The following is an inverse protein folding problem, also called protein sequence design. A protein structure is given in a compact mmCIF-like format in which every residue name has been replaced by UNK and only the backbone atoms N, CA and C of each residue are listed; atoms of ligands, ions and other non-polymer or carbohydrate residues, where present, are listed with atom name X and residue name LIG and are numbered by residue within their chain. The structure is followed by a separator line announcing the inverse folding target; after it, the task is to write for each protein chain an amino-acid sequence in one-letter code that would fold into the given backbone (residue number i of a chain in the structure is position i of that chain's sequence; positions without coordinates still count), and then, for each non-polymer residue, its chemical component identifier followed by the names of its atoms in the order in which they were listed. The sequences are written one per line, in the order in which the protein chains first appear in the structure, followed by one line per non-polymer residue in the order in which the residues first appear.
data_IF_261994070718
#
_entry.id   IF_261994070718
#
_cell.length_a   1.000
_cell.length_b   1.000
_cell.length_c   1.000
_cell.angle_alpha   90.00
_cell.angle_beta   90.00
_cell.angle_gamma   90.00
#
_symmetry.space_group_name_H-M   'P 1'
#
loop_
_entity.id
_entity.type
_entity.pdbx_description
1 polymer ?
#
# COMPACT_ATOMS: atom_id res chain seq x y z
N UNK A 1 24.58 17.63 27.50
CA UNK A 1 24.05 18.55 26.82
C UNK A 1 24.38 19.75 26.63
N UNK A 2 24.99 20.11 25.02
CA UNK A 2 25.36 21.52 24.72
C UNK A 2 24.08 22.16 24.32
N UNK A 3 23.79 23.23 25.33
CA UNK A 3 22.31 24.32 25.19
C UNK A 3 23.30 25.02 24.24
N UNK A 4 22.85 25.57 22.86
CA UNK A 4 23.23 26.67 22.46
C UNK A 4 22.79 27.71 22.79
N UNK A 5 23.71 28.68 22.95
CA UNK A 5 23.36 30.29 23.55
C UNK A 5 22.60 30.88 23.09
N UNK A 6 21.11 30.89 23.57
CA UNK A 6 19.63 31.87 23.04
C UNK A 6 18.57 30.72 22.38
N UNK A 7 19.07 29.57 22.90
CA UNK A 7 18.13 28.59 22.40
C UNK A 7 17.35 27.89 23.70
N UNK A 8 17.82 28.61 24.84
CA UNK A 8 17.10 27.57 26.41
C UNK A 8 15.70 28.11 25.93
N UNK A 9 15.08 28.92 25.60
CA UNK A 9 14.11 30.06 25.94
C UNK A 9 13.10 28.63 24.79
N UNK A 10 13.75 28.85 23.78
CA UNK A 10 12.88 27.55 22.63
C UNK A 10 13.03 26.36 23.18
N UNK A 11 14.64 25.62 23.77
CA UNK A 11 14.41 24.35 24.23
C UNK A 11 13.28 24.25 25.30
N UNK A 12 13.35 25.25 26.29
CA UNK A 12 12.27 25.46 27.69
C UNK A 12 10.97 25.36 26.83
N UNK A 13 10.76 26.20 25.97
CA UNK A 13 9.29 25.85 25.45
C UNK A 13 9.06 24.90 25.00
N UNK A 14 10.00 24.03 24.03
CA UNK A 14 10.09 22.96 23.20
C UNK A 14 10.14 21.81 24.66
N UNK A 15 10.53 21.81 26.24
CA UNK A 15 10.43 21.28 26.55
C UNK A 15 8.35 20.97 27.79
N UNK A 16 8.47 22.44 27.92
CA UNK A 16 7.13 22.61 28.78
C UNK A 16 5.73 22.39 27.67
N UNK A 17 6.03 22.27 26.17
CA UNK A 17 4.63 21.29 25.96
C UNK A 17 5.54 20.41 25.42
N UNK A 18 6.11 20.01 25.22
CA UNK A 18 6.36 18.13 24.72
C UNK A 18 7.26 17.30 25.35
N UNK A 19 7.86 17.95 26.52
CA UNK A 19 8.77 17.01 27.32
C UNK A 19 7.66 16.52 28.74
N UNK A 20 6.69 16.82 28.38
CA UNK A 20 5.36 15.78 29.03
C UNK A 20 4.48 15.37 28.66
N UNK A 21 4.59 14.92 27.34
CA UNK A 21 3.37 14.63 26.29
C UNK A 21 4.37 13.14 26.23
N UNK A 22 3.60 12.21 26.43
CA UNK A 22 3.57 10.91 26.78
C UNK A 22 3.63 10.09 25.43
N UNK A 23 3.83 10.74 24.33
CA UNK A 23 4.34 10.13 22.92
C UNK A 23 5.59 10.68 23.04
N UNK A 24 6.28 11.51 23.79
CA UNK A 24 7.76 11.75 23.57
C UNK A 24 8.43 11.27 25.00
N UNK A 25 8.42 10.55 26.00
CA UNK A 25 8.48 10.79 27.36
C UNK A 25 9.16 8.89 27.41
N UNK A 26 8.47 8.34 27.04
CA UNK A 26 8.27 6.68 27.30
C UNK A 26 7.78 5.84 26.53
N UNK A 27 6.45 6.36 25.44
CA UNK A 27 6.09 5.17 25.00
C UNK A 27 6.61 4.97 23.32
N UNK A 28 7.18 6.60 23.32
CA UNK A 28 8.04 6.44 21.78
C UNK A 28 9.00 5.33 21.37
N UNK A 29 9.88 4.84 22.42
CA UNK A 29 10.47 3.49 22.17
C UNK A 29 10.20 2.49 22.55
N UNK A 30 8.95 2.55 23.62
CA UNK A 30 8.75 1.08 24.37
C UNK A 30 7.96 0.40 23.07
N UNK A 31 8.05 -1.17 23.46
CA UNK A 31 6.91 -1.90 22.62
C UNK A 31 5.50 -2.09 23.47
N UNK A 32 4.63 -2.04 21.72
CA UNK A 32 3.22 -1.50 21.91
C UNK A 32 2.94 -2.77 22.51
N UNK A 33 1.81 -2.79 23.13
CA UNK A 33 0.88 -3.81 23.74
C UNK A 33 0.33 -5.04 22.82
N UNK A 34 0.85 -5.57 22.20
CA UNK A 34 0.80 -6.28 20.60
C UNK A 34 1.66 -7.35 20.75
N UNK A 35 1.20 -8.36 20.45
CA UNK A 35 2.05 -9.77 20.31
C UNK A 35 2.86 -10.17 18.77
N UNK A 36 2.54 -9.48 17.68
CA UNK A 36 3.28 -9.24 16.53
C UNK A 36 2.60 -7.95 15.68
N UNK A 37 4.23 -7.79 14.81
CA UNK A 37 4.44 -6.17 14.27
C UNK A 37 4.88 -6.37 13.13
N UNK A 38 4.67 -5.95 12.39
CA UNK A 38 4.96 -5.78 10.63
C UNK A 38 5.55 -4.74 10.49
N UNK A 39 6.77 -4.44 10.57
CA UNK A 39 7.63 -3.04 10.07
C UNK A 39 8.00 -2.89 8.89
N UNK A 40 6.79 -2.75 8.15
CA UNK A 40 6.98 -1.78 6.47
C UNK A 40 7.56 -0.50 6.51
N UNK A 41 8.64 -0.25 5.96
CA UNK A 41 9.13 0.91 5.83
C UNK A 41 10.44 1.07 4.21
N UNK A 42 9.99 2.11 3.71
CA UNK A 42 10.86 2.70 2.65
C UNK A 42 12.08 3.38 2.88
N UNK A 43 13.11 2.78 2.61
CA UNK A 43 14.85 2.63 2.39
C UNK A 43 15.41 3.23 1.15
N UNK A 44 16.73 3.61 1.37
CA UNK A 44 17.49 4.08 0.29
C UNK A 44 17.15 5.02 -0.42
N UNK A 45 16.49 6.29 -0.35
CA UNK A 45 16.19 7.39 -0.27
C UNK A 45 17.17 8.66 0.47
N UNK A 46 17.79 9.33 -0.14
CA UNK A 46 18.53 10.60 0.05
C UNK A 46 17.32 11.56 1.30
N UNK A 47 17.60 11.14 2.23
CA UNK A 47 16.73 11.55 3.24
C UNK A 47 17.55 12.73 4.36
N UNK A 48 17.03 13.96 4.74
CA UNK A 48 17.53 14.77 5.63
C UNK A 48 17.32 14.67 6.93
N UNK A 49 18.68 14.88 7.75
CA UNK A 49 18.76 14.62 9.02
C UNK A 49 19.23 15.61 10.30
N UNK A 50 19.45 16.45 9.61
CA UNK A 50 20.49 17.60 10.42
C UNK A 50 20.36 18.98 9.50
N UNK A 51 20.67 19.92 10.30
CA UNK A 51 21.43 21.09 10.08
C UNK A 51 22.17 21.36 10.33
N UNK A 52 23.18 22.24 9.84
CA UNK A 52 24.76 22.57 10.13
C UNK A 52 24.18 24.14 10.38
N UNK A 53 24.82 25.07 11.75
CA UNK A 53 24.29 26.62 11.93
C UNK A 53 25.76 27.19 12.07
N UNK A 54 26.33 27.98 11.45
CA UNK A 54 27.24 28.63 12.44
C UNK A 54 26.43 30.04 13.26
N UNK A 55 27.20 30.30 14.50
CA UNK A 55 27.49 31.63 14.90
C UNK A 55 27.95 32.90 14.24
N UNK A 56 26.96 33.62 14.19
CA UNK A 56 27.14 35.03 13.38
C UNK A 56 27.65 35.85 14.54
N UNK A 57 28.45 36.44 14.43
CA UNK A 57 29.20 36.99 15.52
C UNK A 57 28.60 38.29 16.60
N UNK A 58 28.19 38.27 17.17
CA UNK A 58 27.50 39.37 18.25
C UNK A 58 27.52 40.64 18.12
N UNK A 59 25.93 41.27 18.00
CA UNK A 59 26.31 42.53 18.02
C UNK A 59 25.79 42.65 19.40
N UNK A 60 26.36 43.66 20.19
CA UNK A 60 25.75 43.80 21.48
C UNK A 60 24.90 44.87 21.42
N UNK A 61 23.65 44.74 21.26
CA UNK A 61 22.55 45.83 21.63
C UNK A 61 22.59 45.57 23.22
N UNK A 62 22.50 46.69 23.65
CA UNK A 62 22.21 46.92 25.49
C UNK A 62 23.11 46.21 26.41
N UNK A 63 24.33 46.17 26.26
CA UNK A 63 25.40 45.28 26.90
C UNK A 63 24.73 43.94 26.87
N UNK A 64 24.00 43.20 25.84
CA UNK A 64 23.71 41.54 25.92
C UNK A 64 24.17 41.24 24.56
N UNK A 65 24.75 40.09 24.73
CA UNK A 65 25.11 39.37 23.94
C UNK A 65 24.08 38.83 22.51
N UNK A 66 23.90 39.35 22.05
CA UNK A 66 22.70 38.81 20.76
C UNK A 66 23.71 37.75 19.70
N UNK A 67 23.97 36.80 19.77
CA UNK A 67 24.14 35.36 18.76
C UNK A 67 23.18 35.19 18.63
N UNK A 68 22.93 35.70 16.94
CA UNK A 68 21.85 34.86 16.10
C UNK A 68 22.84 33.18 15.44
N UNK A 69 22.04 32.62 15.78
CA UNK A 69 22.55 31.26 14.96
C UNK A 69 22.25 31.82 12.97
N UNK A 70 23.09 31.60 12.45
CA UNK A 70 22.44 30.86 11.00
C UNK A 70 22.50 29.98 9.93
N UNK A 71 22.10 28.98 9.71
CA UNK A 71 22.52 28.15 8.88
C UNK A 71 23.54 28.20 8.31
N UNK A 72 24.30 27.13 8.11
CA UNK A 72 25.98 27.60 7.83
C UNK A 72 25.45 26.98 6.14
N UNK A 73 25.29 27.73 5.21
CA UNK A 73 25.26 27.55 3.56
C UNK A 73 26.88 26.72 2.99
N UNK A 74 27.88 27.04 3.42
CA UNK A 74 29.60 26.99 3.21
C UNK A 74 29.89 25.35 3.91
N UNK A 75 29.37 24.95 4.71
CA UNK A 75 29.80 23.56 5.55
C UNK A 75 30.36 22.52 4.51
N UNK A 76 30.97 22.21 4.38
CA UNK A 76 31.31 20.59 4.20
C UNK A 76 31.19 19.50 4.91
N UNK A 77 30.99 18.42 4.67
CA UNK A 77 31.34 17.21 5.43
C UNK A 77 32.07 16.08 5.06
N UNK A 78 33.56 15.56 5.34
CA UNK A 78 34.11 14.80 4.90
C UNK A 78 33.95 13.85 5.35
N UNK A 79 33.00 12.50 4.71
CA UNK A 79 32.01 11.43 4.83
C UNK A 79 31.48 10.87 3.81
N UNK A 80 31.65 9.90 3.26
CA UNK A 80 30.73 9.06 1.83
C UNK A 80 29.67 8.95 2.18
N UNK A 81 29.10 8.67 3.39
CA UNK A 81 27.53 8.25 3.84
C UNK A 81 27.03 9.38 3.83
N UNK A 82 27.29 10.83 3.86
CA UNK A 82 26.61 11.93 4.40
C UNK A 82 27.09 13.16 3.01
N UNK A 83 26.22 13.54 3.03
CA UNK A 83 25.86 15.02 1.69
C UNK A 83 25.57 15.97 2.87
N UNK A 84 25.85 16.93 2.39
CA UNK A 84 25.72 18.66 2.56
C UNK A 84 25.27 19.36 1.46
N UNK A 85 24.14 20.23 2.22
CA UNK A 85 23.56 21.02 0.59
C UNK A 85 23.10 22.40 1.39
N UNK A 86 23.24 23.53 1.41
CA UNK A 86 22.83 24.91 1.79
C UNK A 86 22.83 24.70 3.19
N UNK A 87 23.74 23.78 3.99
CA UNK A 87 23.96 23.61 5.41
C UNK A 87 22.55 22.54 6.10
N UNK A 88 21.98 22.17 5.19
CA UNK A 88 20.94 20.50 5.37
C UNK A 88 22.03 19.65 5.01
N UNK A 89 22.17 18.54 6.26
CA UNK A 89 22.40 17.38 6.05
C UNK A 89 21.95 16.19 5.91
N UNK A 90 21.98 15.28 4.87
CA UNK A 90 21.46 14.04 4.35
C UNK A 90 22.22 13.14 4.43
N UNK A 91 21.32 12.15 4.54
CA UNK A 91 21.93 10.14 4.52
C UNK A 91 21.99 10.40 2.59
N UNK A 92 23.06 9.48 2.23
CA UNK A 92 23.34 9.06 1.00
C UNK A 92 22.83 7.96 0.65
N UNK A 93 21.79 7.42 0.03
CA UNK A 93 21.29 5.98 -0.13
C UNK A 93 22.89 4.79 -0.35
N UNK A 94 22.71 3.93 0.05
CA UNK A 94 23.81 2.56 -0.10
C UNK A 94 24.99 3.27 0.55
N UNK A 95 25.42 4.36 1.01
CA UNK A 95 26.64 4.39 1.66
C UNK A 95 26.80 4.97 3.37
N UNK A 96 25.45 5.44 3.64
CA UNK A 96 25.47 5.58 5.13
C UNK A 96 25.53 4.83 6.16
N UNK A 97 26.33 4.53 6.99
CA UNK A 97 26.70 3.81 7.84
C UNK A 97 25.52 3.77 8.55
N UNK A 98 24.91 2.46 9.01
CA UNK A 98 23.69 2.34 9.79
C UNK A 98 24.20 1.51 10.87
N UNK A 99 23.75 1.88 12.30
CA UNK A 99 24.18 1.05 13.80
C UNK A 99 22.85 -0.12 13.69
N UNK A 100 23.87 -1.00 14.13
CA UNK A 100 22.80 -2.63 13.96
C UNK A 100 21.96 -2.77 15.39
N UNK A 101 21.00 -2.09 15.59
CA UNK A 101 20.26 -2.25 16.44
C UNK A 101 19.87 -3.96 16.72
N UNK A 102 20.05 -4.92 16.36
CA UNK A 102 19.82 -6.07 16.48
C UNK A 102 20.62 -6.26 17.68
N UNK A 103 21.94 -6.10 18.11
CA UNK A 103 22.76 -5.89 19.33
C UNK A 103 22.19 -5.56 20.05
N UNK A 104 21.37 -4.51 20.55
CA UNK A 104 20.57 -4.17 21.37
C UNK A 104 20.00 -5.30 21.83
N UNK A 105 19.23 -6.07 21.15
CA UNK A 105 18.38 -7.50 21.39
C UNK A 105 19.20 -8.78 22.45
N UNK A 106 20.15 -8.31 22.19
CA UNK A 106 21.21 -9.61 22.79
C UNK A 106 21.81 -8.88 23.71
N UNK A 107 21.96 -7.43 23.70
CA UNK A 107 22.81 -7.49 25.35
C UNK A 107 22.15 -5.50 25.23
N UNK A 108 21.25 -4.88 26.01
CA UNK A 108 20.40 -4.07 26.26
C UNK A 108 21.27 -3.06 26.46
N UNK A 109 22.52 -3.41 26.70
CA UNK A 109 23.51 -2.61 27.78
C UNK A 109 24.24 -2.17 26.94
N UNK A 110 25.01 -2.55 25.64
CA UNK A 110 25.56 -2.77 24.28
C UNK A 110 25.51 -0.66 24.74
N UNK A 111 26.66 0.03 24.61
CA UNK A 111 26.80 0.95 24.48
C UNK A 111 26.86 1.35 22.76
N UNK A 112 26.54 2.00 22.72
CA UNK A 112 26.40 3.16 21.19
C UNK A 112 27.71 3.41 20.28
N UNK A 113 28.64 3.30 21.07
CA UNK A 113 29.65 3.18 20.47
C UNK A 113 30.75 1.32 19.83
N UNK A 114 29.49 0.45 20.59
CA UNK A 114 29.95 -0.76 20.28
C UNK A 114 29.02 -1.45 19.31
N UNK A 115 28.09 -0.48 18.68
CA UNK A 115 27.24 -1.20 17.54
C UNK A 115 28.16 -1.24 16.97
N UNK A 116 27.77 -2.09 15.67
CA UNK A 116 28.69 -2.38 14.52
C UNK A 116 27.75 -1.91 13.27
N UNK A 117 28.50 -0.82 12.50
CA UNK A 117 28.29 -0.55 11.04
C UNK A 117 27.96 -0.96 10.56
N UNK A 118 27.77 -2.45 9.91
CA UNK A 118 27.88 -3.44 8.88
C UNK A 118 26.99 -3.10 7.97
N UNK A 119 26.11 -2.43 8.13
CA UNK A 119 24.73 -1.96 6.98
C UNK A 119 25.02 -0.99 6.66
N UNK A 120 25.01 -0.70 5.55
CA UNK A 120 24.62 0.58 4.12
C UNK A 120 23.55 0.77 3.88
N UNK A 121 22.31 1.98 4.54
CA UNK A 121 21.56 2.63 4.11
C UNK A 121 20.65 3.98 4.40
N UNK A 122 19.93 4.33 3.25
CA UNK A 122 19.70 5.87 4.11
C UNK A 122 17.79 5.57 3.95
N UNK A 123 17.40 6.85 4.61
CA UNK A 123 15.93 6.80 4.91
C UNK A 123 14.78 6.49 3.42
N UNK A 124 13.96 7.07 3.73
CA UNK A 124 12.56 7.15 2.73
C UNK A 124 12.82 8.64 2.14
N UNK A 125 13.02 9.54 2.58
CA UNK A 125 13.34 10.93 1.74
C UNK A 125 12.75 11.49 3.27
N UNK A 126 12.15 11.45 3.86
CA UNK A 126 11.55 12.34 5.41
C UNK A 126 12.10 11.70 6.98
N UNK A 127 12.01 10.36 7.05
CA UNK A 127 12.42 9.53 7.94
C UNK A 127 13.92 9.41 8.07
N UNK A 128 14.71 9.06 8.92
CA UNK A 128 15.66 8.70 8.74
C UNK A 128 15.84 7.08 8.99
N UNK A 129 16.91 6.14 8.60
CA UNK A 129 16.63 4.60 8.11
C UNK A 129 16.72 4.09 9.48
N UNK A 130 17.35 5.01 10.88
CA UNK A 130 17.96 4.14 11.78
C UNK A 130 16.70 4.00 12.87
N UNK A 131 15.57 5.45 12.76
CA UNK A 131 14.62 5.56 13.52
C UNK A 131 13.14 4.57 12.43
N UNK A 132 12.94 4.00 11.56
CA UNK A 132 12.75 3.62 10.74
C UNK A 132 12.86 1.17 11.07
N UNK A 133 14.04 2.08 11.21
CA UNK A 133 14.74 0.60 11.65
C UNK A 133 14.21 0.15 13.42
N UNK A 134 14.06 0.79 13.93
CA UNK A 134 13.94 0.94 15.92
C UNK A 134 12.89 -0.02 16.21
N UNK A 135 11.77 -0.25 15.48
CA UNK A 135 10.80 -1.33 15.60
C UNK A 135 11.47 -2.61 16.06
N UNK A 136 12.52 -3.02 15.11
CA UNK A 136 13.23 -4.53 15.43
C UNK A 136 13.61 -4.55 17.16
N UNK A 137 13.75 -3.58 18.04
CA UNK A 137 14.34 -3.61 19.23
C UNK A 137 13.19 -4.01 20.15
N UNK A 138 12.21 -4.22 19.62
CA UNK A 138 11.01 -4.24 20.69
C UNK A 138 10.80 -6.25 20.39
N UNK A 139 11.90 -6.73 19.54
CA UNK A 139 11.71 -7.96 20.23
C UNK A 139 12.50 -8.57 21.34
N UNK A 140 13.21 -7.16 22.16
CA UNK A 140 13.55 -7.73 23.58
C UNK A 140 12.39 -7.65 24.02
N UNK A 141 11.41 -7.16 23.91
CA UNK A 141 10.10 -7.40 25.24
C UNK A 141 9.10 -7.94 24.40
N UNK A 142 9.70 -8.89 23.72
CA UNK A 142 8.51 -10.43 23.31
C UNK A 142 7.99 -10.72 22.68
N UNK A 143 7.81 -9.19 21.91
CA UNK A 143 6.58 -8.81 20.64
C UNK A 143 7.70 -9.59 19.35
N UNK A 144 7.03 -10.26 18.10
CA UNK A 144 7.26 -10.87 17.54
C UNK A 144 7.15 -9.94 16.18
N UNK A 145 8.34 -9.44 15.78
CA UNK A 145 8.53 -8.24 15.25
C UNK A 145 8.84 -8.89 13.53
N UNK A 146 8.16 -9.06 12.76
CA UNK A 146 8.93 -8.83 10.89
C UNK A 146 9.62 -7.65 10.35
N UNK A 147 10.01 -7.90 9.74
CA UNK A 147 10.81 -6.17 8.70
C UNK A 147 10.28 -6.54 7.24
N UNK A 148 10.00 -5.65 6.17
CA UNK A 148 9.53 -5.67 5.41
C UNK A 148 10.19 -4.42 4.43
N UNK A 149 11.18 -4.07 4.53
CA UNK A 149 12.40 -3.06 3.75
C UNK A 149 12.00 -2.93 2.56
N UNK A 150 11.27 -1.99 2.04
CA UNK A 150 10.94 -1.80 0.21
C UNK A 150 11.92 -0.69 -0.51
N UNK A 151 12.35 -1.27 -1.15
CA UNK A 151 13.78 -0.54 -1.89
C UNK A 151 13.08 0.81 -2.37
N UNK A 152 13.33 2.16 -2.07
CA UNK A 152 12.66 3.33 -3.15
C UNK A 152 12.00 3.28 -3.03
N UNK A 153 11.29 2.97 -1.62
CA UNK A 153 9.77 3.37 -1.08
C UNK A 153 9.93 4.67 -0.56
N UNK A 154 9.16 6.03 -0.49
CA UNK A 154 8.97 7.35 -0.23
C UNK A 154 8.13 7.16 1.06
N UNK A 155 7.99 7.94 1.44
CA UNK A 155 7.20 8.45 2.77
C UNK A 155 5.98 8.08 2.74
N UNK A 156 5.35 8.89 2.02
CA UNK A 156 4.02 8.17 0.96
C UNK A 156 3.59 7.63 0.18
N UNK A 157 4.46 7.77 -1.26
CA UNK A 157 4.60 6.74 -2.18
C UNK A 157 4.83 5.45 -1.83
N UNK A 158 5.25 5.01 -0.83
CA UNK A 158 5.28 3.48 -0.83
C UNK A 158 4.16 2.79 -0.45
N UNK A 159 2.98 3.98 -0.04
CA UNK A 159 1.11 3.62 0.19
C UNK A 159 0.74 2.95 -1.31
N UNK A 160 1.21 3.20 -2.50
CA UNK A 160 1.33 2.91 -3.67
C UNK A 160 1.90 1.79 -4.24
N UNK A 161 2.93 1.26 -3.25
CA UNK A 161 3.95 0.07 -4.18
C UNK A 161 3.06 -1.24 -3.84
N UNK A 162 3.39 -1.99 -4.47
CA UNK A 162 2.72 -3.37 -4.65
C UNK A 162 3.48 -4.10 -3.68
N UNK A 163 4.89 -4.41 -3.42
CA UNK A 163 6.01 -4.56 -2.24
C UNK A 163 5.41 -4.30 -1.01
N UNK A 164 4.68 -3.22 -0.96
CA UNK A 164 4.17 -3.16 0.59
C UNK A 164 2.87 -3.86 1.30
N UNK A 165 2.04 -3.64 -0.20
CA UNK A 165 0.62 -4.53 -0.32
C UNK A 165 0.59 -6.26 0.34
N UNK A 166 1.89 -6.87 -0.66
CA UNK A 166 2.48 -8.05 -0.40
C UNK A 166 2.67 -8.65 0.84
N UNK A 167 3.25 -7.76 1.67
CA UNK A 167 4.42 -7.67 2.78
C UNK A 167 3.17 -7.47 3.77
N UNK A 168 2.13 -6.78 3.48
CA UNK A 168 0.94 -6.63 4.83
C UNK A 168 -0.04 -8.19 4.39
N UNK A 169 0.34 -8.68 3.27
CA UNK A 169 -0.89 -9.40 3.17
C UNK A 169 -0.23 -10.76 3.66
N UNK A 170 1.13 -10.79 3.51
CA UNK A 170 1.92 -12.38 3.78
C UNK A 170 1.98 -12.22 5.31
N UNK A 171 1.72 -11.33 6.08
CA UNK A 171 1.59 -11.03 7.70
C UNK A 171 0.27 -10.81 8.05
N UNK A 172 -0.55 -10.93 6.93
CA UNK A 172 -2.18 -10.84 8.13
C UNK A 172 -2.72 -12.10 7.23
N UNK A 173 -2.09 -12.64 6.44
CA UNK A 173 -2.96 -13.89 5.90
C UNK A 173 -2.55 -15.08 6.50
N UNK A 174 -3.07 -16.10 6.37
CA UNK A 174 -2.65 -17.63 6.47
C UNK A 174 -1.81 -17.91 5.19
N UNK A 175 0.11 -17.94 5.28
CA UNK A 175 0.73 -18.18 4.30
C UNK A 175 -0.12 -18.61 2.99
N UNK A 176 -0.17 -17.71 2.16
CA UNK A 176 -1.00 -18.08 1.00
C UNK A 176 0.10 -19.06 0.13
N UNK A 177 -0.51 -20.18 -0.76
CA UNK A 177 0.52 -20.78 -1.48
C UNK A 177 0.86 -20.25 -3.30
N UNK A 178 -0.60 -19.23 -3.30
CA UNK A 178 -0.92 -18.47 -4.42
C UNK A 178 -1.60 -17.55 -4.32
N UNK A 179 -1.37 -16.09 -5.24
CA UNK A 179 -2.11 -14.80 -5.17
C UNK A 179 -2.54 -15.15 -6.36
N UNK A 180 -4.35 -15.25 -7.03
CA UNK A 180 -4.79 -14.77 -7.68
C UNK A 180 -5.49 -13.41 -8.11
N UNK A 181 -4.63 -12.32 -8.99
CA UNK A 181 -5.08 -11.32 -9.46
C UNK A 181 -6.33 -11.52 -10.40
N UNK A 182 -7.59 -10.66 -9.93
CA UNK A 182 -8.74 -10.37 -10.57
C UNK A 182 -9.29 -9.11 -11.01
N UNK A 183 -9.13 -9.06 -12.32
CA UNK A 183 -8.97 -7.43 -13.32
C UNK A 183 -10.49 -8.01 -13.66
N UNK A 184 -11.05 -6.86 -13.47
CA UNK A 184 -12.71 -6.70 -13.99
C UNK A 184 -12.33 -5.35 -15.35
N UNK A 185 -12.39 -6.28 -16.34
CA UNK A 185 -12.23 -5.35 -17.40
C UNK A 185 -13.30 -4.68 -18.49
N UNK A 186 -14.43 -5.46 -18.56
CA UNK A 186 -15.40 -5.00 -18.79
C UNK A 186 -16.93 -5.48 -18.33
N UNK A 187 -18.66 -4.71 -18.20
CA UNK A 187 -19.37 -5.43 -18.30
C UNK A 187 -19.94 -5.19 -19.19
N UNK A 188 -20.96 -6.62 -19.66
CA UNK A 188 -22.23 -6.28 -20.74
C UNK A 188 -23.29 -6.85 -20.43
N UNK A 189 -24.70 -6.32 -20.80
CA UNK A 189 -25.55 -6.41 -20.02
C UNK A 189 -26.86 -6.77 -21.39
N UNK A 190 -27.19 -8.44 -21.67
CA UNK A 190 -28.26 -8.92 -22.59
C UNK A 190 -29.32 -8.25 -22.83
N UNK A 191 -29.90 -7.56 -23.47
CA UNK A 191 -31.14 -7.06 -23.22
C UNK A 191 -32.20 -8.26 -22.50
N UNK A 192 -32.82 -8.16 -21.64
CA UNK A 192 -33.78 -9.39 -21.84
C UNK A 192 -35.16 -9.16 -22.05
N UNK A 193 -35.42 -9.68 -23.08
CA UNK A 193 -36.94 -10.00 -23.71
C UNK A 193 -37.71 -10.14 -22.10
N UNK A 194 -37.82 -8.89 -21.94
CA UNK A 194 -39.61 -8.81 -20.91
C UNK A 194 -40.61 -9.72 -21.16
N UNK A 195 -41.02 -10.63 -20.50
CA UNK A 195 -42.08 -11.34 -20.98
C UNK A 195 -43.58 -10.42 -20.51
N UNK A 196 -42.69 -9.23 -21.02
CA UNK A 196 -44.61 -8.30 -20.58
C UNK A 196 -45.28 -8.76 -22.44
N UNK A 197 -46.54 -9.04 -22.38
CA UNK A 197 -47.13 -9.48 -23.28
C UNK A 197 -47.03 -8.07 -24.55
N UNK A 198 -46.69 -8.61 -25.72
CA UNK A 198 -46.45 -8.27 -26.89
C UNK A 198 -47.52 -6.65 -27.22
N UNK A 199 -48.46 -6.46 -26.60
CA UNK A 199 -49.82 -6.15 -26.71
C UNK A 199 -49.04 -4.44 -25.69
N UNK A 200 -48.75 -5.14 -24.30
CA UNK A 200 -48.00 -3.95 -23.06
C UNK A 200 -46.93 -3.43 -24.00
N UNK A 201 -46.41 -3.83 -24.46
CA UNK A 201 -45.32 -3.20 -25.16
C UNK A 201 -45.40 -2.65 -26.11
N UNK A 202 -46.30 -2.82 -27.12
CA UNK A 202 -46.59 -1.60 -28.32
C UNK A 202 -47.22 -0.66 -27.76
N UNK A 203 -47.92 -0.48 -26.28
CA UNK A 203 -48.59 0.58 -25.51
C UNK A 203 -47.89 1.35 -24.82
N UNK A 204 -46.34 0.97 -24.37
CA UNK A 204 -45.39 1.48 -23.84
C UNK A 204 -45.01 2.32 -24.57
N UNK A 205 -44.25 1.54 -26.29
CA UNK A 205 -43.57 1.48 -27.02
C UNK A 205 -43.76 3.36 -27.59
N UNK A 206 -44.82 3.88 -27.29
CA UNK A 206 -45.72 5.25 -28.08
C UNK A 206 -44.75 6.23 -27.28
N UNK A 207 -43.96 6.25 -26.12
CA UNK A 207 -43.41 6.89 -25.19
C UNK A 207 -42.34 6.64 -24.79
N UNK A 208 -41.89 7.51 -25.77
CA UNK A 208 -40.05 7.21 -25.81
C UNK A 208 -39.41 6.34 -25.26
N UNK A 209 -38.95 5.45 -25.85
CA UNK A 209 -38.12 3.96 -26.06
C UNK A 209 -36.60 5.03 -25.86
N UNK A 210 -36.11 5.60 -24.53
CA UNK A 210 -34.87 5.62 -24.34
C UNK A 210 -33.63 4.69 -24.19
N UNK A 211 -32.75 5.00 -23.92
CA UNK A 211 -31.84 3.73 -24.49
C UNK A 211 -31.53 3.81 -22.67
N UNK A 212 -32.08 2.74 -22.35
CA UNK A 212 -31.69 2.37 -20.84
C UNK A 212 -30.34 1.65 -20.31
N UNK A 213 -30.06 2.37 -20.46
CA UNK A 213 -28.38 2.06 -19.24
C UNK A 213 -28.93 1.79 -18.01
N UNK A 214 -28.64 -0.16 -17.96
CA UNK A 214 -28.34 -0.15 -15.83
C UNK A 214 -27.36 -0.19 -15.43
N UNK A 215 -26.98 1.11 -14.68
CA UNK A 215 -26.11 1.05 -13.51
C UNK A 215 -25.70 -0.13 -12.66
N UNK A 216 -24.54 -1.20 -12.74
CA UNK A 216 -24.12 -1.85 -12.04
C UNK A 216 -22.86 -1.97 -11.56
N UNK A 217 -22.82 -2.71 -10.31
CA UNK A 217 -21.83 -3.08 -10.07
C UNK A 217 -21.02 -4.37 -9.79
N UNK A 218 -20.21 -4.78 -10.05
CA UNK A 218 -19.70 -6.14 -9.37
C UNK A 218 -19.39 -6.56 -8.21
N UNK A 219 -20.07 -7.77 -7.04
CA UNK A 219 -19.96 -7.98 -6.02
C UNK A 219 -18.95 -9.01 -5.86
N UNK A 220 -17.77 -9.31 -4.84
CA UNK A 220 -16.98 -10.65 -5.09
C UNK A 220 -17.08 -11.32 -3.88
N UNK A 221 -17.33 -12.51 -3.62
CA UNK A 221 -17.25 -12.77 -2.49
C UNK A 221 -16.23 -14.44 -2.01
N UNK A 222 -15.71 -13.92 -0.89
CA UNK A 222 -14.19 -14.85 -0.65
C UNK A 222 -14.39 -15.39 1.08
N UNK A 223 -14.89 -16.63 1.41
CA UNK A 223 -14.29 -17.14 2.39
C UNK A 223 -15.67 -16.23 3.62
N UNK A 224 -16.94 -15.36 2.74
CA UNK A 224 -18.25 -14.93 3.35
C UNK A 224 -17.75 -12.94 3.08
N UNK A 225 -16.34 -13.04 2.94
CA UNK A 225 -15.93 -11.68 2.90
C UNK A 225 -16.36 -11.16 1.69
N UNK A 226 -16.64 -9.54 1.97
CA UNK A 226 -17.87 -9.22 0.31
C UNK A 226 -17.22 -7.74 0.16
N UNK A 227 -16.71 -8.21 -1.01
CA UNK A 227 -16.00 -6.90 -1.79
C UNK A 227 -16.86 -6.37 -3.01
N UNK A 228 -16.65 -4.94 -3.23
CA UNK A 228 -16.89 -5.04 -4.31
C UNK A 228 -16.53 -3.93 -5.26
N UNK A 229 -16.77 -3.75 -6.36
CA UNK A 229 -16.26 -2.52 -7.81
C UNK A 229 -17.06 -1.09 -7.32
N UNK A 230 -16.31 -0.20 -7.95
CA UNK A 230 -17.23 0.60 -8.30
C UNK A 230 -18.36 0.48 -9.19
N UNK A 231 -19.62 1.73 -8.98
CA UNK A 231 -20.63 1.33 -10.23
C UNK A 231 -20.19 1.88 -11.57
N UNK A 232 -21.05 1.26 -12.46
CA UNK A 232 -20.43 1.61 -13.75
C UNK A 232 -21.55 1.40 -14.45
N UNK A 233 -21.62 2.21 -15.30
CA UNK A 233 -23.09 2.00 -16.42
C UNK A 233 -22.72 1.01 -17.44
N UNK A 234 -23.60 0.16 -17.43
CA UNK A 234 -24.01 -0.87 -18.42
C UNK A 234 -24.16 -0.58 -19.51
N UNK A 235 -23.14 -0.58 -21.01
CA UNK A 235 -23.98 -0.15 -22.16
C UNK A 235 -24.52 -1.26 -22.54
N UNK A 236 -25.37 -0.70 -23.65
CA UNK A 236 -26.40 -1.72 -24.45
C UNK A 236 -24.97 -2.99 -25.12
N UNK A 237 -25.83 -4.03 -25.45
CA UNK A 237 -24.71 -5.24 -26.61
C UNK A 237 -24.74 -4.94 -27.88
N UNK A 238 -24.60 -3.64 -28.29
CA UNK A 238 -23.84 -3.17 -29.71
C UNK A 238 -22.11 -3.77 -30.14
N UNK A 239 -22.05 -4.38 -29.08
CA UNK A 239 -20.68 -5.36 -28.55
C UNK A 239 -19.64 -4.26 -28.27
N UNK A 240 -19.62 -3.57 -27.79
CA UNK A 240 -18.52 -2.69 -27.10
C UNK A 240 -18.93 -2.95 -25.71
N UNK A 241 -17.72 -3.05 -24.79
CA UNK A 241 -18.06 -3.53 -23.58
C UNK A 241 -18.23 -2.09 -22.78
N UNK A 242 -18.91 -2.01 -21.69
CA UNK A 242 -19.17 -0.84 -20.76
C UNK A 242 -17.74 -0.22 -20.43
N UNK A 243 -17.48 1.67 -20.24
CA UNK A 243 -16.39 1.78 -20.00
C UNK A 243 -15.53 1.47 -18.74
N UNK A 244 -14.35 1.27 -18.77
CA UNK A 244 -13.76 0.66 -17.92
C UNK A 244 -13.53 1.08 -16.82
N UNK A 245 -13.66 0.13 -15.81
CA UNK A 245 -13.55 -0.19 -14.55
C UNK A 245 -12.24 1.12 -13.98
N UNK A 246 -12.48 2.58 -13.10
CA UNK A 246 -11.41 2.98 -12.74
C UNK A 246 -10.76 2.30 -11.42
N UNK A 247 -11.49 1.37 -10.68
CA UNK A 247 -11.05 0.76 -9.51
C UNK A 247 -11.95 -0.73 -9.77
N UNK A 248 -10.73 -1.96 -10.41
CA UNK A 248 -11.52 -2.91 -11.15
C UNK A 248 -10.30 -3.90 -10.51
N UNK A 249 -9.14 -3.93 -10.15
CA UNK A 249 -8.74 -4.73 -9.48
C UNK A 249 -8.73 -5.56 -8.09
N UNK A 250 -8.53 -6.58 -7.87
CA UNK A 250 -8.69 -7.73 -6.72
C UNK A 250 -7.54 -8.49 -6.37
N UNK A 251 -7.37 -8.79 -5.23
CA UNK A 251 -6.21 -9.46 -5.34
C UNK A 251 -6.74 -10.28 -3.93
N UNK A 252 -6.65 -12.22 -4.70
CA UNK A 252 -7.36 -13.06 -3.88
C UNK A 252 -6.20 -13.98 -3.20
N UNK A 253 -5.54 -14.08 -2.00
CA UNK A 253 -4.98 -15.09 -1.46
C UNK A 253 -5.95 -16.22 -1.27
N UNK A 254 -4.57 -17.48 -1.90
CA UNK A 254 -5.48 -18.79 -1.72
C UNK A 254 -4.49 -19.47 -0.77
N UNK A 255 -4.82 -20.63 0.32
CA UNK A 255 -3.98 -21.13 0.99
C UNK A 255 -4.00 -22.95 0.55
N UNK A 256 -3.31 -23.47 1.51
CA UNK A 256 -3.69 -25.03 1.32
C UNK A 256 -5.03 -25.24 1.57
N UNK A 257 -5.76 -24.98 2.92
CA UNK A 257 -6.72 -25.33 3.00
C UNK A 257 -7.95 -24.94 2.15
N UNK A 258 -7.82 -23.48 1.50
CA UNK A 258 -8.74 -23.26 0.25
C UNK A 258 -8.83 -24.46 -0.54
N UNK A 259 -7.39 -25.05 -1.30
CA UNK A 259 -7.19 -26.23 -2.04
C UNK A 259 -8.25 -27.05 -1.98
N UNK A 260 -7.39 -27.81 -0.65
CA UNK A 260 -8.15 -29.17 0.26
C UNK A 260 -9.77 -29.08 -0.12
N UNK A 261 -10.39 -28.01 0.84
CA UNK A 261 -11.96 -27.55 0.93
C UNK A 261 -12.74 -27.19 -0.19
N UNK A 262 -11.96 -26.91 -1.42
CA UNK A 262 -12.57 -26.49 -2.64
C UNK A 262 -13.22 -25.25 -2.04
N UNK A 263 -12.96 -24.06 -1.42
CA UNK A 263 -13.01 -23.07 -1.55
C UNK A 263 -13.45 -21.70 -2.45
N UNK A 264 -14.65 -21.13 -2.69
CA UNK A 264 -15.05 -20.51 -4.25
C UNK A 264 -15.34 -19.23 -3.72
N UNK A 265 -14.65 -18.62 -4.69
CA UNK A 265 -15.13 -16.96 -5.10
C UNK A 265 -16.43 -16.97 -5.67
N UNK A 266 -17.36 -16.32 -5.34
CA UNK A 266 -18.54 -15.80 -5.73
C UNK A 266 -18.79 -14.70 -6.69
N UNK A 267 -18.78 -14.23 -7.76
CA UNK A 267 -18.74 -13.30 -8.68
C UNK A 267 -20.56 -13.44 -9.03
N UNK A 268 -21.02 -11.92 -8.21
CA UNK A 268 -22.17 -11.34 -8.73
C UNK A 268 -22.21 -9.74 -9.35
N UNK A 269 -22.67 -9.83 -10.51
CA UNK A 269 -23.58 -8.38 -11.35
C UNK A 269 -24.77 -8.24 -10.40
N UNK A 270 -24.68 -7.12 -9.28
CA UNK A 270 -25.52 -6.52 -8.71
C UNK A 270 -26.27 -4.82 -9.15
N UNK A 271 -27.81 -4.51 -8.94
CA UNK A 271 -27.75 -3.02 -9.16
C UNK A 271 -27.73 -2.33 -8.28
N UNK A 272 -27.68 -0.88 -8.33
CA UNK A 272 -27.51 -0.50 -7.03
C UNK A 272 -28.80 0.15 -6.11
N UNK A 273 -29.12 0.05 -5.21
CA UNK A 273 -30.39 0.36 -4.73
C UNK A 273 -30.68 1.69 -4.32
N UNK A 274 -31.73 2.59 -4.76
CA UNK A 274 -31.73 3.98 -5.39
C UNK A 274 -30.89 4.76 -4.55
N UNK A 275 -29.61 4.85 -3.61
CA UNK A 275 -28.78 5.73 -3.08
C UNK A 275 -28.00 4.92 -2.62
N UNK A 276 -27.56 3.92 -1.90
CA UNK A 276 -26.31 3.31 -1.81
C UNK A 276 -25.80 2.14 -2.57
N UNK A 277 -24.46 2.77 -3.07
CA UNK A 277 -23.83 1.34 -3.49
C UNK A 277 -23.20 0.10 -2.62
N UNK A 278 -23.73 -0.07 -1.77
CA UNK A 278 -23.32 -1.31 -0.66
C UNK A 278 -24.16 -2.17 -1.26
N UNK A 279 -25.50 -2.07 -1.38
CA UNK A 279 -26.50 -3.35 -1.08
C UNK A 279 -27.38 -2.78 -2.09
N UNK A 280 -27.86 -4.12 -2.68
CA UNK A 280 -28.42 -4.14 -4.52
C UNK A 280 -28.62 -5.57 -4.36
N UNK A 281 -29.64 -5.67 -5.02
CA UNK A 281 -30.60 -6.91 -5.20
C UNK A 281 -29.68 -7.55 -6.99
N UNK A 282 -29.81 -8.38 -6.63
CA UNK A 282 -28.85 -9.25 -8.19
C UNK A 282 -29.29 -8.73 -9.30
N UNK A 283 -28.73 -8.64 -10.48
CA UNK A 283 -29.17 -8.17 -11.82
C UNK A 283 -30.22 -9.08 -12.05
N UNK A 284 -31.46 -8.59 -12.80
CA UNK A 284 -32.61 -10.02 -13.03
C UNK A 284 -32.29 -10.61 -14.16
N UNK A 285 -32.78 -11.59 -13.63
CA UNK A 285 -32.17 -13.11 -14.32
C UNK A 285 -30.12 -13.06 -14.41
N UNK A 286 -29.52 -12.98 -13.37
CA UNK A 286 -28.25 -13.24 -13.13
C UNK A 286 -28.29 -14.19 -12.37
N UNK A 287 -27.18 -15.15 -12.14
CA UNK A 287 -27.09 -15.81 -10.96
C UNK A 287 -25.17 -15.37 -10.50
N UNK A 288 -25.02 -15.96 -9.37
CA UNK A 288 -23.66 -15.78 -9.06
C UNK A 288 -22.89 -17.18 -9.92
N UNK A 289 -21.81 -16.32 -10.24
CA UNK A 289 -20.96 -17.60 -10.76
C UNK A 289 -19.64 -17.94 -9.70
N UNK A 290 -19.68 -19.34 -9.02
CA UNK A 290 -18.95 -20.12 -8.55
C UNK A 290 -17.51 -20.01 -9.12
N UNK A 291 -16.14 -19.76 -8.49
CA UNK A 291 -15.18 -20.12 -9.36
C UNK A 291 -14.84 -21.11 -8.16
N UNK A 292 -14.01 -22.26 -8.15
CA UNK A 292 -13.23 -22.66 -7.31
C UNK A 292 -11.69 -22.32 -6.85
N UNK A 293 -11.02 -22.28 -6.04
CA UNK A 293 -9.69 -21.93 -5.88
C UNK A 293 -8.76 -22.94 -6.64
N UNK A 294 -8.80 -23.88 -7.45
CA UNK A 294 -8.24 -24.67 -8.46
C UNK A 294 -8.64 -23.86 -10.20
N UNK A 295 -9.84 -23.67 -9.97
CA UNK A 295 -10.35 -22.96 -11.33
C UNK A 295 -9.45 -21.37 -11.57
N UNK A 296 -9.57 -21.10 -10.40
CA UNK A 296 -8.89 -19.41 -10.28
C UNK A 296 -7.27 -19.57 -10.83
N UNK A 297 -6.47 -20.78 -9.98
CA UNK A 297 -5.37 -21.25 -10.30
C UNK A 297 -4.81 -21.20 -11.59
N UNK A 298 -5.92 -22.51 -12.39
CA UNK A 298 -5.61 -22.68 -13.63
C UNK A 298 -6.17 -22.05 -14.89
N UNK A 299 -6.92 -21.20 -14.36
CA UNK A 299 -7.72 -19.88 -15.12
C UNK A 299 -6.54 -18.74 -15.30
N UNK A 300 -5.84 -18.52 -14.62
CA UNK A 300 -5.29 -17.71 -14.24
C UNK A 300 -3.45 -17.18 -15.09
N UNK A 301 -3.45 -17.33 -16.41
CA UNK A 301 -3.19 -17.45 -17.15
C UNK A 301 -2.95 -16.06 -17.81
N UNK A 302 -3.06 -14.81 -17.56
CA UNK A 302 -3.10 -13.50 -17.66
C UNK A 302 -4.16 -13.31 -19.05
N UNK A 303 -4.56 -14.31 -19.40
CA UNK A 303 -5.37 -14.07 -20.69
C UNK A 303 -6.72 -13.31 -20.24
N UNK A 304 -7.22 -12.82 -21.04
CA UNK A 304 -9.17 -12.30 -21.10
C UNK A 304 -9.47 -13.52 -20.97
N UNK A 305 -10.93 -13.64 -20.03
CA UNK A 305 -12.06 -14.29 -20.35
C UNK A 305 -13.01 -13.44 -20.11
N UNK A 306 -14.30 -14.40 -20.25
CA UNK A 306 -15.64 -13.92 -20.35
C UNK A 306 -16.14 -15.15 -19.44
N UNK A 307 -16.80 -14.12 -18.13
CA UNK A 307 -17.38 -15.43 -17.77
C UNK A 307 -18.99 -14.77 -17.63
N UNK A 308 -20.05 -15.71 -18.18
CA UNK A 308 -21.74 -15.53 -17.96
C UNK A 308 -22.21 -15.97 -16.78
N UNK A 309 -23.09 -14.90 -16.51
CA UNK A 309 -23.67 -14.97 -15.06
C UNK A 309 -25.26 -15.00 -15.71
N UNK A 310 -25.49 -15.50 -17.04
CA UNK A 310 -27.14 -15.07 -17.18
C UNK A 310 -27.61 -14.24 -18.55
N UNK A 311 -27.61 -13.17 -17.82
CA UNK A 311 -28.15 -12.10 -18.46
C UNK A 311 -27.16 -10.88 -18.66
N UNK A 312 -26.06 -11.01 -17.98
CA UNK A 312 -25.14 -10.61 -17.83
C UNK A 312 -23.41 -11.24 -18.42
N UNK A 313 -22.14 -10.41 -18.93
CA UNK A 313 -20.79 -11.02 -18.88
C UNK A 313 -20.12 -10.35 -18.33
N UNK A 314 -19.39 -10.93 -17.48
CA UNK A 314 -18.13 -9.90 -17.01
C UNK A 314 -16.81 -10.09 -18.13
N UNK A 315 -15.77 -9.52 -18.35
CA UNK A 315 -14.75 -9.63 -18.98
C UNK A 315 -13.83 -9.36 -17.91
N UNK A 316 -13.12 -10.46 -17.82
CA UNK A 316 -12.39 -10.59 -16.57
C UNK A 316 -10.71 -11.12 -17.22
N UNK A 317 -9.56 -10.78 -16.54
CA UNK A 317 -8.28 -11.13 -16.62
C UNK A 317 -7.95 -11.62 -15.13
N UNK A 318 -7.43 -12.98 -15.12
CA UNK A 318 -7.13 -13.83 -14.39
C UNK A 318 -5.43 -13.71 -14.07
N UNK A 319 -4.55 -13.38 -12.93
CA UNK A 319 -3.25 -13.86 -13.14
C UNK A 319 -2.76 -14.10 -12.02
N UNK A 320 -2.38 -15.38 -11.93
CA UNK A 320 -1.62 -16.21 -10.85
C UNK A 320 -0.06 -15.81 -10.35
N UNK A 321 -0.08 -15.44 -9.27
CA UNK A 321 1.74 -15.44 -8.93
C UNK A 321 1.77 -15.86 -7.68
N UNK A 322 3.22 -16.70 -7.94
CA UNK A 322 4.14 -17.65 -6.57
C UNK A 322 4.46 -16.74 -5.61
N UNK A 323 4.76 -17.68 -4.87
CA UNK A 323 4.70 -17.32 -3.53
C UNK A 323 5.91 -17.27 -2.97
N UNK A 324 6.87 -17.07 -2.58
CA UNK A 324 8.31 -17.14 -2.23
C UNK A 324 8.21 -18.16 -0.72
N UNK A 325 9.21 -18.29 -0.25
CA UNK A 325 9.32 -19.51 0.79
C UNK A 325 9.09 -18.75 2.30
N UNK A 326 8.43 -17.36 2.25
CA UNK A 326 7.62 -16.82 3.37
C UNK A 326 6.52 -16.38 2.82
N UNK A 327 5.78 -16.80 2.27
CA UNK A 327 4.50 -16.41 1.81
C UNK A 327 4.13 -15.20 0.97
N UNK A 328 5.75 -14.65 0.40
CA UNK A 328 5.26 -13.21 -0.22
C UNK A 328 5.07 -13.28 -2.00
N UNK A 329 4.25 -12.63 -2.53
CA UNK A 329 4.00 -13.12 -4.13
C UNK A 329 5.35 -12.40 -4.58
N UNK A 330 5.80 -13.62 -5.56
CA UNK A 330 6.73 -13.38 -6.05
C UNK A 330 6.46 -12.55 -7.54
N UNK A 331 6.85 -11.45 -7.71
CA UNK A 331 6.80 -10.54 -8.81
C UNK A 331 7.66 -11.32 -10.00
N UNK A 332 7.23 -10.80 -10.98
CA UNK A 332 7.71 -10.65 -11.97
C UNK A 332 8.76 -9.64 -12.24
N UNK A 333 9.90 -9.32 -12.61
CA UNK A 333 10.99 -8.33 -12.24
C UNK A 333 10.44 -7.75 -13.78
N UNK A 334 9.92 -6.56 -13.27
CA UNK A 334 9.20 -5.46 -14.72
C UNK A 334 10.19 -5.46 -15.68
N UNK A 335 9.83 -6.43 -17.00
CA UNK A 335 10.52 -6.66 -18.13
C UNK A 335 10.69 -5.09 -18.88
N UNK A 336 12.21 -4.93 -18.63
CA UNK A 336 12.81 -3.70 -19.33
C UNK A 336 13.03 -3.91 -20.12
N UNK A 337 11.51 -3.21 -21.32
CA UNK A 337 11.30 -3.18 -22.96
C UNK A 337 12.72 -2.67 -23.02
N UNK A 338 13.81 -3.42 -23.86
CA UNK A 338 14.64 -2.64 -24.76
C UNK A 338 14.75 -2.12 -25.42
N UNK A 339 14.07 -1.13 -25.70
CA UNK A 339 13.96 -0.09 -26.36
C UNK A 339 13.02 1.24 -26.26
N UNK A 340 14.03 1.97 -25.30
CA UNK A 340 13.55 3.30 -25.34
C UNK A 340 14.36 4.65 -24.76
N UNK A 341 15.32 5.03 -25.73
CA UNK A 341 16.34 5.83 -25.93
C UNK A 341 15.82 6.73 -24.59
N UNK A 342 16.57 7.41 -23.74
CA UNK A 342 16.27 8.43 -22.60
C UNK A 342 15.55 9.20 -23.04
N UNK A 343 14.16 9.10 -22.41
CA UNK A 343 13.38 10.08 -22.18
C UNK A 343 12.50 9.40 -20.83
N UNK A 344 12.66 10.58 -19.34
CA UNK A 344 12.04 9.75 -18.30
C UNK A 344 10.56 9.54 -18.02
N UNK A 345 10.59 8.38 -18.35
CA UNK A 345 9.10 7.32 -18.11
C UNK A 345 9.02 6.81 -16.72
N UNK A 346 8.39 7.62 -16.07
CA UNK A 346 8.23 6.94 -14.38
C UNK A 346 6.94 5.90 -14.90
N UNK A 347 7.10 4.73 -14.17
CA UNK A 347 5.74 3.94 -14.57
C UNK A 347 5.03 4.42 -13.63
N UNK A 348 3.79 4.31 -14.11
CA UNK A 348 2.27 4.79 -14.00
C UNK A 348 2.18 3.63 -12.39
N UNK A 349 2.19 4.00 -11.48
CA UNK A 349 1.76 3.48 -10.33
C UNK A 349 0.27 2.83 -10.69
N UNK A 350 -0.02 1.96 -9.10
CA UNK A 350 -1.83 1.50 -9.49
C UNK A 350 -2.41 3.09 -8.64
N UNK A 351 -3.51 3.00 -9.22
CA UNK A 351 -4.16 4.54 -9.00
C UNK A 351 -4.74 3.88 -7.66
N UNK A 352 -5.10 4.77 -6.77
CA UNK A 352 -5.62 5.10 -5.50
C UNK A 352 -7.01 4.50 -6.01
N UNK A 353 -7.41 3.00 -5.30
CA UNK A 353 -7.98 2.04 -5.43
C UNK A 353 -8.93 0.92 -5.38
N UNK A 354 -7.66 0.31 -5.54
CA UNK A 354 -7.60 -1.13 -5.47
C UNK A 354 -7.85 -1.60 -3.91
N UNK A 355 -9.33 -2.92 -4.49
CA UNK A 355 -9.63 -3.78 -2.56
C UNK A 355 -8.82 -4.67 -2.87
N UNK A 356 -8.45 -5.16 -1.60
CA UNK A 356 -7.49 -6.26 -1.67
C UNK A 356 -8.38 -6.93 -0.89
N UNK A 357 -8.25 -8.78 -0.80
CA UNK A 357 -8.98 -9.85 -0.40
C UNK A 357 -7.96 -10.38 0.76
N UNK A 358 -7.70 -10.41 1.64
CA UNK A 358 -7.14 -10.86 2.60
C UNK A 358 -7.81 -12.51 3.21
N UNK A 359 -6.74 -13.43 3.24
CA UNK A 359 -7.19 -14.38 3.66
C UNK A 359 -7.53 -15.05 5.31
N UNK A 360 -9.01 -15.07 5.69
CA UNK A 360 -9.41 -14.95 7.15
C UNK A 360 -8.36 -16.17 7.73
N UNK A 361 -7.55 -15.78 8.87
CA UNK A 361 -7.07 -16.86 9.87
C UNK A 361 -7.85 -17.70 10.56
N UNK A 362 -7.93 -19.12 10.61
CA UNK A 362 -8.61 -19.89 11.08
C UNK A 362 -8.80 -19.23 12.65
N UNK A 363 -9.94 -19.45 13.09
CA UNK A 363 -10.26 -19.47 14.81
C UNK A 363 -10.14 -20.30 15.57
#
# INVERSE_FOLDING_TARGET
MMVLDGLQHDYEAWQATFADDPIFRQFAMAAPPVRRVLNCYGYNIKTPIGAVYRRRAVAYERLKPQSAFERDTECALDHPGYSVRGGQVFETPELTPQADATKLIEDPETPASELSYGARASGDRTVPYWSLKWPITWRAAGVDVDEAPIARGDHRGILAMEELHCAIFAHVSDRPVKYVEVLLLGARVRKGISHVSPALLRLVQGLALGSYNEDVFVQLEWRGAIFRSELVLAKKCDGTPSLPWKQARFLVGINEADLAQSAQLALSVRRPFEVFVANGDPLLNTHPVMISAQELIDGANGEQTTVSLGRAELLVRLTARDVDANGRAIMPAASVGSNATAATLSPAAPKAGDVIIPAVPET
#
